data_IF_439743947738
#
_entry.id   IF_439743947738
#
_cell.length_a   1.000
_cell.length_b   1.000
_cell.length_c   1.000
_cell.angle_alpha   90.00
_cell.angle_beta   90.00
_cell.angle_gamma   90.00
#
_symmetry.space_group_name_H-M   'P 1'
#
loop_
_entity.id
_entity.type
_entity.pdbx_description
1 polymer ?
#
# COMPACT_ATOMS: atom_id res chain seq x y z
N UNK A 1 5.54 -11.07 21.65
CA UNK A 1 5.57 -10.52 20.39
C UNK A 1 7.16 -9.43 20.58
N UNK A 2 8.47 -9.61 20.13
CA UNK A 2 9.39 -8.69 20.45
C UNK A 2 9.48 -7.45 19.25
N UNK A 3 9.38 -6.57 19.72
CA UNK A 3 9.46 -5.28 18.63
C UNK A 3 9.73 -4.27 19.06
N UNK A 4 11.46 -3.99 19.34
CA UNK A 4 12.20 -3.07 20.12
C UNK A 4 12.53 -1.72 19.30
N UNK A 5 12.25 -1.78 18.02
CA UNK A 5 12.72 -1.23 17.30
C UNK A 5 10.63 -0.14 17.02
N UNK A 6 9.97 -0.57 17.31
CA UNK A 6 8.48 -0.43 17.21
C UNK A 6 8.42 0.53 19.12
N UNK A 7 8.89 -0.14 19.76
CA UNK A 7 9.14 -0.08 21.12
C UNK A 7 9.81 1.34 21.51
N UNK A 8 10.65 1.22 20.43
CA UNK A 8 11.85 2.50 20.61
C UNK A 8 10.92 4.38 19.79
N UNK A 9 9.92 3.40 19.08
CA UNK A 9 9.16 4.93 18.80
C UNK A 9 8.07 5.79 19.71
N UNK A 10 7.51 4.27 20.43
CA UNK A 10 6.80 4.67 21.25
C UNK A 10 7.14 5.14 22.27
N UNK A 11 8.58 5.36 23.23
CA UNK A 11 9.34 5.81 24.09
C UNK A 11 9.55 7.16 23.91
N UNK A 12 9.71 7.06 22.52
CA UNK A 12 10.30 8.65 22.05
C UNK A 12 9.31 9.74 21.63
N UNK A 13 8.16 8.70 21.58
CA UNK A 13 6.99 9.86 20.50
C UNK A 13 5.67 9.43 21.40
N UNK A 14 4.88 9.91 20.63
CA UNK A 14 3.14 9.30 21.00
C UNK A 14 2.64 8.01 21.06
N UNK A 15 2.30 7.55 21.84
CA UNK A 15 1.46 6.12 21.50
C UNK A 15 0.06 6.27 22.09
N UNK A 16 -0.90 6.10 21.27
CA UNK A 16 -2.66 6.30 21.08
C UNK A 16 -2.77 5.24 21.54
N UNK A 17 -3.42 5.30 23.44
CA UNK A 17 -3.97 4.12 23.63
C UNK A 17 -5.54 3.78 23.06
N UNK A 18 -5.94 4.42 22.46
CA UNK A 18 -7.57 4.15 21.85
C UNK A 18 -7.34 4.84 20.57
N UNK A 19 -6.75 3.82 19.75
CA UNK A 19 -6.77 3.75 18.30
C UNK A 19 -7.70 3.02 17.43
N UNK A 20 -8.13 3.78 16.62
CA UNK A 20 -9.55 2.92 15.57
C UNK A 20 -9.49 2.88 14.04
N UNK A 21 -9.72 1.77 13.80
CA UNK A 21 -9.39 1.68 11.78
C UNK A 21 -10.88 1.49 11.70
N UNK A 22 -11.44 1.16 10.06
CA UNK A 22 -12.53 0.51 9.73
C UNK A 22 -12.59 -1.12 9.91
N UNK A 23 -13.80 -1.71 9.63
CA UNK A 23 -14.29 -2.98 9.79
C UNK A 23 -13.41 -3.55 9.28
N UNK A 24 -12.40 -2.77 7.77
CA UNK A 24 -11.99 -4.31 6.78
C UNK A 24 -10.52 -3.28 6.02
N UNK A 25 -9.51 -3.51 5.41
CA UNK A 25 -8.27 -3.00 4.84
C UNK A 25 -8.91 -2.06 3.77
N UNK A 26 -9.62 -2.06 3.14
CA UNK A 26 -9.77 -1.04 2.40
C UNK A 26 -10.23 0.36 2.77
N UNK A 27 -11.10 0.24 3.27
CA UNK A 27 -11.65 1.45 3.94
C UNK A 27 -10.67 2.27 5.11
N UNK A 28 -10.35 1.52 5.83
CA UNK A 28 -9.34 1.45 6.47
C UNK A 28 -7.94 2.40 5.90
N UNK A 29 -7.62 1.69 4.43
CA UNK A 29 -6.29 2.38 3.92
C UNK A 29 -6.92 3.53 3.49
N UNK A 30 -8.12 3.89 2.66
CA UNK A 30 -8.77 5.11 2.34
C UNK A 30 -9.01 6.11 3.05
N UNK A 31 -9.29 6.20 4.47
CA UNK A 31 -8.99 6.95 5.49
C UNK A 31 -8.29 7.44 5.98
N UNK A 32 -7.01 6.37 6.11
CA UNK A 32 -5.49 6.41 6.17
C UNK A 32 -4.81 7.72 5.37
N UNK A 33 -4.98 7.23 4.36
CA UNK A 33 -4.56 8.23 3.33
C UNK A 33 -5.28 9.53 2.67
N UNK A 34 -7.05 9.68 2.77
CA UNK A 34 -7.75 10.94 2.64
C UNK A 34 -7.37 11.52 3.94
N UNK A 35 -7.53 11.04 5.18
CA UNK A 35 -8.02 11.54 6.15
C UNK A 35 -9.53 11.83 6.30
N UNK A 36 -10.43 11.34 5.40
CA UNK A 36 -12.24 11.33 5.25
C UNK A 36 -12.15 9.75 5.61
N UNK A 37 -14.04 9.75 6.07
CA UNK A 37 -14.53 8.79 6.05
C UNK A 37 -14.64 8.07 4.83
N UNK A 38 -14.01 6.95 4.28
CA UNK A 38 -14.25 5.81 3.80
C UNK A 38 -15.35 5.83 2.57
N UNK A 39 -16.62 5.99 3.16
CA UNK A 39 -17.48 6.29 2.47
C UNK A 39 -18.35 7.36 1.60
N UNK A 40 -17.30 8.50 1.62
CA UNK A 40 -17.27 9.61 0.76
C UNK A 40 -16.65 9.44 -0.34
N UNK A 41 -15.64 8.60 -0.33
CA UNK A 41 -14.80 8.27 -1.52
C UNK A 41 -15.05 6.86 -2.34
N UNK A 42 -16.07 6.76 -1.83
CA UNK A 42 -16.70 5.22 -2.57
C UNK A 42 -15.86 3.99 -1.77
N UNK A 43 -15.36 4.00 -0.96
CA UNK A 43 -14.64 2.87 -0.15
C UNK A 43 -15.33 2.29 0.68
N UNK A 44 -16.32 1.44 0.63
CA UNK A 44 -17.53 0.99 1.26
C UNK A 44 -17.03 -0.32 2.23
N UNK A 45 -16.32 -1.29 1.44
CA UNK A 45 -15.82 -2.53 1.89
C UNK A 45 -14.39 -2.77 0.53
N UNK A 46 -14.36 -4.40 1.32
CA UNK A 46 -12.90 -4.72 0.53
C UNK A 46 -13.35 -5.02 -0.79
N UNK A 47 -12.29 -4.36 -1.59
CA UNK A 47 -12.10 -4.51 -2.91
C UNK A 47 -11.47 -5.64 -3.49
N UNK A 48 -12.39 -6.35 -4.98
CA UNK A 48 -11.28 -7.24 -5.52
C UNK A 48 -11.49 -6.72 -6.70
N UNK A 49 -10.13 -7.02 -7.88
CA UNK A 49 -9.92 -7.11 -9.46
C UNK A 49 -8.72 -7.14 -9.36
N UNK A 50 -7.86 -7.38 -10.52
CA UNK A 50 -6.90 -7.07 -11.11
C UNK A 50 -6.59 -6.12 -12.11
N UNK A 51 -5.67 -5.52 -12.53
CA UNK A 51 -5.39 -4.30 -13.89
C UNK A 51 -6.85 -5.13 -14.89
N UNK A 52 -6.97 -6.24 -15.63
CA UNK A 52 -7.50 -6.66 -16.15
C UNK A 52 -8.92 -6.90 -16.53
N UNK A 53 -9.23 -6.93 -14.52
CA UNK A 53 -10.25 -7.49 -14.07
C UNK A 53 -11.52 -6.35 -14.42
N UNK A 54 -13.27 -7.63 -14.19
CA UNK A 54 -14.29 -6.57 -14.55
C UNK A 54 -14.45 -5.72 -13.20
N UNK A 55 -15.01 -4.48 -13.98
CA UNK A 55 -15.73 -3.17 -12.83
C UNK A 55 -16.41 -4.21 -11.83
N UNK A 56 -16.12 -4.50 -10.72
CA UNK A 56 -16.57 -3.85 -9.48
C UNK A 56 -16.61 -2.84 -9.08
N UNK A 57 -17.25 -1.92 -9.33
CA UNK A 57 -17.45 -0.58 -8.83
C UNK A 57 -17.51 -0.38 -7.47
N UNK A 58 -17.46 -1.07 -6.85
CA UNK A 58 -17.50 -0.92 -5.32
C UNK A 58 -15.92 -1.69 -5.06
N UNK A 59 -14.96 -0.42 -4.19
CA UNK A 59 -14.32 0.10 -3.91
C UNK A 59 -12.88 0.40 -4.66
N UNK A 60 -12.84 0.67 -5.78
CA UNK A 60 -12.12 1.45 -6.15
C UNK A 60 -11.73 2.71 -5.33
N UNK A 61 -10.78 3.65 -5.21
CA UNK A 61 -10.95 4.95 -4.75
C UNK A 61 -11.12 6.23 -5.67
N UNK A 62 -12.12 6.76 -5.30
CA UNK A 62 -11.97 7.38 -6.42
C UNK A 62 -11.28 8.28 -6.69
N UNK A 63 -10.20 8.65 -7.97
CA UNK A 63 -9.47 9.58 -8.47
C UNK A 63 -8.91 10.70 -7.89
N UNK A 64 -10.38 11.37 -7.61
CA UNK A 64 -10.56 12.79 -7.31
C UNK A 64 -9.92 13.36 -5.72
N UNK A 65 -10.54 11.80 -4.80
CA UNK A 65 -9.74 11.84 -3.59
C UNK A 65 -8.75 12.19 -3.55
N UNK A 66 -8.07 13.28 -2.27
CA UNK A 66 -6.32 13.56 -2.28
C UNK A 66 -5.59 12.98 -1.80
N UNK A 67 -4.74 12.68 -1.85
CA UNK A 67 -4.45 11.37 -0.52
C UNK A 67 -2.90 12.24 -0.16
N UNK A 68 -2.37 11.88 1.25
CA UNK A 68 -1.63 12.44 2.05
C UNK A 68 -0.14 12.48 0.76
N UNK A 69 0.28 11.51 0.29
CA UNK A 69 0.79 11.07 -0.61
C UNK A 69 0.69 12.03 -1.58
N UNK A 70 0.04 12.66 -1.93
CA UNK A 70 -0.02 13.74 -2.63
C UNK A 70 0.39 15.01 -2.89
N UNK A 71 -0.53 15.37 -1.49
CA UNK A 71 0.06 16.51 -0.37
C UNK A 71 1.36 16.62 -0.21
N UNK A 72 2.17 15.78 0.48
CA UNK A 72 3.53 15.70 0.49
C UNK A 72 4.33 15.60 -0.09
N UNK A 73 4.20 15.13 -1.77
CA UNK A 73 4.57 15.15 -3.24
C UNK A 73 4.77 16.70 -3.22
N UNK A 74 3.31 17.57 -3.13
CA UNK A 74 3.57 19.19 -3.56
C UNK A 74 4.42 20.00 -2.67
N UNK A 75 4.63 19.15 -0.98
CA UNK A 75 5.46 19.95 -0.51
C UNK A 75 7.06 19.67 -0.62
N UNK A 76 7.26 18.85 -1.27
CA UNK A 76 8.81 18.41 -2.13
C UNK A 76 8.86 17.18 -1.47
N UNK A 77 8.27 16.62 -0.69
CA UNK A 77 8.56 15.25 0.12
C UNK A 77 8.76 14.05 -1.73
N UNK A 78 9.73 13.53 -1.83
CA UNK A 78 10.18 12.10 -2.48
C UNK A 78 9.24 11.26 -1.85
N UNK A 79 7.96 10.22 -2.34
CA UNK A 79 6.87 9.73 -2.54
C UNK A 79 6.66 8.22 -2.33
N UNK A 80 6.81 7.20 -2.01
CA UNK A 80 7.06 5.72 -2.07
C UNK A 80 6.31 5.07 -1.63
N UNK A 81 5.52 3.57 -2.24
CA UNK A 81 4.30 2.77 -1.60
C UNK A 81 5.52 1.07 -1.84
N UNK A 82 5.69 0.71 -0.34
CA UNK A 82 6.66 -0.52 -0.57
C UNK A 82 5.37 -1.47 -0.11
N UNK A 83 4.69 -2.49 -1.05
CA UNK A 83 4.36 -3.57 -0.52
C UNK A 83 2.69 -3.51 -0.75
N UNK A 84 1.30 -3.72 0.24
CA UNK A 84 -0.21 -3.29 -0.49
C UNK A 84 -0.77 -2.00 -0.82
N UNK A 85 -1.27 -1.96 -2.13
CA UNK A 85 -2.10 -1.11 -2.53
C UNK A 85 -3.71 -0.90 -1.83
N UNK A 86 -4.35 -1.54 -2.35
CA UNK A 86 -5.77 -1.90 -1.93
C UNK A 86 -6.50 -1.28 -2.02
N UNK A 87 -6.41 -0.09 -2.79
CA UNK A 87 -7.46 0.85 -3.16
C UNK A 87 -7.44 1.34 -4.26
N UNK A 88 -7.59 0.17 -5.21
CA UNK A 88 -7.82 0.15 -7.25
C UNK A 88 -6.54 -0.55 -7.81
N UNK A 89 -6.97 -1.65 -8.49
CA UNK A 89 -6.01 -1.83 -9.60
C UNK A 89 -5.75 -1.76 -10.91
N UNK A 90 -6.79 -1.05 -11.62
CA UNK A 90 -7.26 -0.47 -12.91
C UNK A 90 -6.40 0.63 -13.02
N UNK A 91 -6.07 0.95 -14.05
CA UNK A 91 -5.06 1.96 -14.90
C UNK A 91 -6.00 3.21 -14.05
N UNK A 92 -5.12 4.48 -13.91
CA UNK A 92 -5.79 5.59 -12.83
C UNK A 92 -6.18 5.50 -11.88
N UNK A 93 -6.34 4.12 -11.03
CA UNK A 93 -6.13 3.89 -9.47
C UNK A 93 -5.45 3.36 -8.84
N UNK A 94 -4.09 3.32 -9.62
CA UNK A 94 -2.89 2.71 -9.01
C UNK A 94 -2.18 3.85 -8.08
N UNK A 95 -1.32 3.12 -7.18
CA UNK A 95 -0.14 4.36 -6.22
C UNK A 95 -0.01 4.98 -7.05
N UNK A 96 0.37 5.23 -8.18
CA UNK A 96 1.45 6.27 -8.91
C UNK A 96 0.59 7.55 -9.30
N UNK A 97 -1.24 6.54 -9.76
CA UNK A 97 -1.62 7.77 -9.84
C UNK A 97 -2.25 8.85 -8.68
N UNK A 98 -1.98 8.00 -7.81
CA UNK A 98 -2.29 8.48 -6.35
C UNK A 98 -1.45 9.63 -5.84
N UNK A 99 0.00 9.87 -6.20
CA UNK A 99 0.45 10.63 -5.22
C UNK A 99 1.45 10.36 -5.16
N UNK A 100 2.31 8.63 -5.26
CA UNK A 100 3.46 8.17 -4.82
C UNK A 100 3.87 7.86 -6.45
N UNK A 101 5.44 8.42 -6.16
CA UNK A 101 6.34 8.51 -7.51
C UNK A 101 7.41 7.11 -7.66
N UNK A 102 7.05 6.21 -6.68
CA UNK A 102 7.62 4.57 -6.51
C UNK A 102 6.52 3.74 -5.94
N UNK A 103 6.24 2.62 -6.85
CA UNK A 103 5.57 1.38 -6.08
C UNK A 103 6.34 0.70 -6.24
N UNK A 104 6.53 -0.67 -5.41
CA UNK A 104 7.09 -2.52 -5.33
C UNK A 104 6.29 -2.62 -4.45
N UNK A 105 5.21 -3.51 -4.85
CA UNK A 105 4.13 -4.50 -4.83
C UNK A 105 3.01 -4.84 -4.97
N UNK A 106 1.75 -4.97 -4.34
CA UNK A 106 0.78 -5.70 -4.80
C UNK A 106 -0.23 -4.39 -5.28
N UNK A 107 -1.74 -4.82 -6.25
CA UNK A 107 -2.16 -3.73 -5.60
C UNK A 107 -4.20 -4.50 -5.13
N UNK A 108 -3.96 -6.08 -5.20
CA UNK A 108 -4.97 -6.38 -4.49
C UNK A 108 -5.15 -6.22 -2.83
N UNK A 109 -5.95 -7.17 -2.20
CA UNK A 109 -6.10 -7.60 -0.94
C UNK A 109 -4.82 -7.88 -0.17
N UNK A 110 -4.22 -9.77 -0.52
CA UNK A 110 -3.33 -9.95 -0.36
C UNK A 110 -2.66 -10.94 -1.11
N UNK A 111 -1.30 -11.34 -1.31
CA UNK A 111 -1.21 -12.34 -2.31
C UNK A 111 -0.23 -13.07 -1.13
N UNK A 112 0.24 -14.55 -2.24
CA UNK A 112 1.12 -15.60 -1.80
C UNK A 112 2.13 -15.30 -1.89
N UNK A 113 3.18 -15.40 -0.43
CA UNK A 113 4.55 -14.71 -0.03
C UNK A 113 5.77 -15.13 -1.16
N UNK A 114 5.07 -16.42 -1.86
CA UNK A 114 6.12 -16.82 -2.55
C UNK A 114 5.71 -16.90 -3.76
N UNK A 115 4.70 -16.90 -4.09
CA UNK A 115 4.49 -17.38 -6.00
C UNK A 115 3.79 -15.70 -6.38
N UNK A 116 3.54 -15.09 -5.19
CA UNK A 116 3.18 -13.53 -5.65
C UNK A 116 1.53 -13.50 -5.98
N UNK A 117 0.90 -14.85 -5.96
CA UNK A 117 -0.44 -14.92 -6.94
C UNK A 117 -1.50 -14.33 -5.66
N UNK A 118 -2.74 -13.71 -6.40
CA UNK A 118 -3.95 -13.52 -5.30
C UNK A 118 -4.09 -14.98 -5.24
N UNK A 119 -5.17 -14.99 -4.25
CA UNK A 119 -5.80 -16.04 -2.87
C UNK A 119 -4.97 -17.41 -2.91
N UNK A 120 -3.68 -17.44 -2.61
CA UNK A 120 -3.14 -18.50 -2.39
C UNK A 120 -2.29 -19.47 -3.58
N UNK A 121 -2.28 -18.63 -4.48
CA UNK A 121 -1.84 -19.00 -5.94
C UNK A 121 -3.15 -19.73 -7.09
N UNK A 122 -4.35 -19.50 -6.71
CA UNK A 122 -5.61 -20.04 -7.15
C UNK A 122 -6.31 -18.56 -8.11
N UNK A 123 -5.57 -17.74 -7.81
CA UNK A 123 -6.21 -16.29 -8.66
C UNK A 123 -5.27 -15.79 -9.57
N UNK A 124 -4.79 -14.48 -10.21
CA UNK A 124 -4.15 -13.78 -10.88
C UNK A 124 -2.72 -13.81 -10.25
N UNK A 125 -1.37 -13.45 -10.90
CA UNK A 125 -0.40 -12.83 -10.24
C UNK A 125 -0.69 -11.45 -9.90
N UNK A 126 0.33 -10.52 -8.88
CA UNK A 126 -0.10 -9.76 -8.60
C UNK A 126 1.28 -9.02 -8.33
N UNK A 127 2.47 -9.05 -9.04
CA UNK A 127 3.52 -8.20 -8.03
C UNK A 127 3.89 -7.46 -9.41
N UNK A 128 4.04 -5.75 -8.87
CA UNK A 128 4.56 -5.28 -9.69
C UNK A 128 6.16 -4.07 -9.28
N UNK A 129 6.61 -3.52 -9.93
CA UNK A 129 7.67 -2.52 -9.91
C UNK A 129 7.21 -1.32 -10.52
N UNK A 130 6.36 -0.36 -10.27
CA UNK A 130 5.32 0.87 -10.48
C UNK A 130 4.26 -0.03 -11.75
N UNK A 131 4.65 0.29 -12.47
CA UNK A 131 3.42 -0.29 -13.49
C UNK A 131 3.70 -1.57 -14.41
N UNK A 132 4.94 -2.04 -14.01
CA UNK A 132 5.52 -3.00 -14.67
C UNK A 132 5.40 -4.51 -13.67
N UNK A 133 4.37 -5.42 -14.76
CA UNK A 133 4.53 -6.37 -13.73
C UNK A 133 5.54 -7.47 -13.70
N UNK A 134 5.84 -7.69 -12.63
CA UNK A 134 7.51 -8.49 -12.46
C UNK A 134 7.29 -9.74 -11.94
N UNK A 135 8.31 -11.00 -12.53
CA UNK A 135 8.00 -11.79 -11.42
C UNK A 135 9.25 -12.68 -11.12
N UNK A 136 9.07 -12.79 -9.72
CA UNK A 136 9.97 -13.28 -8.17
C UNK A 136 9.50 -14.31 -7.85
N UNK A 137 9.33 -15.31 -8.45
CA UNK A 137 8.54 -16.57 -8.01
C UNK A 137 9.77 -17.28 -7.04
N UNK A 138 8.96 -17.59 -5.60
CA UNK A 138 10.68 -18.14 -4.59
C UNK A 138 11.02 -17.18 -4.01
N UNK A 139 11.07 -15.71 -4.25
CA UNK A 139 11.33 -14.57 -3.35
C UNK A 139 10.69 -15.06 -1.92
N UNK A 140 10.58 -14.04 -1.06
CA UNK A 140 9.68 -13.93 -0.05
C UNK A 140 9.64 -12.41 0.03
N UNK A 141 8.48 -12.27 -0.07
CA UNK A 141 7.70 -11.15 -0.64
C UNK A 141 7.85 -10.45 0.88
N UNK A 142 7.98 -10.07 2.12
CA UNK A 142 8.33 -9.38 3.14
C UNK A 142 9.17 -8.15 2.71
N UNK A 143 10.50 -9.67 2.80
CA UNK A 143 11.97 -9.51 2.28
C UNK A 143 12.38 -8.53 1.17
N UNK A 144 11.60 -8.98 0.27
CA UNK A 144 11.80 -7.99 -0.53
C UNK A 144 11.14 -6.89 -0.86
N UNK A 145 9.99 -6.04 -0.10
CA UNK A 145 9.56 -4.89 0.47
C UNK A 145 10.63 -4.18 0.80
N UNK A 146 11.22 -4.82 2.35
CA UNK A 146 12.33 -4.45 2.86
C UNK A 146 13.57 -3.67 2.39
N UNK A 147 13.87 -4.68 1.16
CA UNK A 147 14.92 -4.34 0.46
C UNK A 147 14.84 -2.84 -0.22
N UNK A 148 13.54 -3.05 -0.90
CA UNK A 148 13.34 -1.93 -1.65
C UNK A 148 13.05 -0.60 -0.86
N UNK A 149 12.18 -0.62 0.31
CA UNK A 149 12.43 0.57 1.35
C UNK A 149 13.94 0.75 1.38
N UNK A 150 14.99 -0.07 2.06
CA UNK A 150 15.79 0.58 2.27
C UNK A 150 16.43 1.10 0.74
N UNK A 151 16.82 0.29 0.28
CA UNK A 151 17.15 1.20 -1.38
C UNK A 151 16.50 2.53 -1.59
N UNK A 152 16.01 2.52 -0.95
CA UNK A 152 14.77 4.01 -1.57
C UNK A 152 15.26 5.23 -0.71
N UNK A 153 14.91 4.55 0.90
CA UNK A 153 16.02 5.58 1.69
C UNK A 153 17.29 5.95 1.63
N UNK A 154 17.84 4.79 1.32
CA UNK A 154 19.51 5.38 1.37
C UNK A 154 19.76 6.09 -0.05
N UNK A 155 19.24 6.04 -0.98
CA UNK A 155 18.96 6.86 -2.11
C UNK A 155 18.61 8.44 -1.91
N UNK A 156 17.90 8.80 -1.18
CA UNK A 156 16.73 9.99 -1.12
C UNK A 156 17.01 9.98 0.86
N UNK A 157 18.58 10.03 0.96
CA UNK A 157 19.11 10.41 2.31
C UNK A 157 18.87 11.91 2.36
N UNK A 158 19.47 12.79 1.70
CA UNK A 158 19.34 13.91 1.28
C UNK A 158 18.56 14.89 1.12
N UNK A 159 16.95 14.40 0.78
CA UNK A 159 15.73 14.57 0.76
C UNK A 159 14.88 14.52 1.95
N UNK A 160 13.65 14.89 2.33
CA UNK A 160 12.60 14.79 2.18
C UNK A 160 12.05 13.59 1.53
N UNK A 161 11.20 12.22 2.43
CA UNK A 161 10.64 11.32 2.18
C UNK A 161 9.73 10.62 2.41
N UNK A 162 8.55 10.96 1.79
CA UNK A 162 7.60 9.95 2.83
C UNK A 162 7.61 8.49 2.07
N UNK A 163 7.26 7.51 3.10
CA UNK A 163 7.43 5.56 2.66
C UNK A 163 6.22 5.71 3.18
N UNK A 164 5.37 4.97 2.51
CA UNK A 164 4.46 3.57 2.85
C UNK A 164 4.81 2.24 2.69
N UNK A 165 5.67 1.70 4.07
CA UNK A 165 5.52 -0.43 4.11
C UNK A 165 4.46 -1.12 4.57
N UNK A 166 3.69 -1.24 3.47
CA UNK A 166 2.30 -1.73 3.89
C UNK A 166 2.94 -3.79 3.36
N UNK A 167 2.96 -3.90 4.74
CA UNK A 167 3.17 -5.51 4.62
C UNK A 167 2.02 -6.11 4.44
N UNK A 168 2.27 -7.31 3.54
CA UNK A 168 1.30 -8.11 3.44
C UNK A 168 0.67 -9.16 4.56
N UNK A 169 1.59 -9.52 5.31
CA UNK A 169 1.20 -10.04 6.39
C UNK A 169 0.93 -9.68 7.66
N UNK A 170 0.22 -9.94 8.57
CA UNK A 170 -0.30 -11.28 8.70
C UNK A 170 -1.53 -12.20 8.12
N UNK A 171 -1.64 -10.98 7.06
CA UNK A 171 -2.64 -11.63 5.65
C UNK A 171 -2.27 -13.10 5.72
N UNK A 172 -2.92 -14.37 5.51
CA UNK A 172 -2.94 -15.66 5.67
C UNK A 172 -2.89 -15.82 4.31
#
# INVERSE_FOLDING_TARGET
>A
LQTPYMDSLADNGVSFTQAYAHTVCCPSRAALLTGRHPNRGGVQSWLQGDRNGSDTHLGNMDPSEITLAEVLREAGYRTALFGKWHLGAKFGHGPLDQGFEKHFGHLSGFIDNFTHYFLHGQGYHDLYDNNEEIFRRGEYFPEMIVDEAVKYAAKHSDEPFFMMVAFNLPHY
#
